data_IF_411986210028
#
_entry.id   IF_411986210028
#
_cell.length_a   1.000
_cell.length_b   1.000
_cell.length_c   1.000
_cell.angle_alpha   90.00
_cell.angle_beta   90.00
_cell.angle_gamma   90.00
#
_symmetry.space_group_name_H-M   'P 1'
#
loop_
_entity.id
_entity.type
_entity.pdbx_description
1 polymer ?
#
# COMPACT_ATOMS: atom_id res chain seq x y z
N UNK A 1 38.42 -3.52 27.09
CA UNK A 1 38.31 -2.90 25.71
C UNK A 1 37.15 -3.75 24.80
N UNK A 2 36.35 -3.93 24.81
CA UNK A 2 35.41 -5.61 24.19
C UNK A 2 35.18 -5.09 22.83
N UNK A 3 35.58 -6.07 21.85
CA UNK A 3 34.71 -5.56 20.71
C UNK A 3 33.81 -6.11 20.49
N UNK A 4 32.27 -4.96 20.22
CA UNK A 4 30.96 -5.82 19.55
C UNK A 4 30.69 -6.24 18.53
N UNK A 5 30.61 -7.26 18.26
CA UNK A 5 30.38 -7.84 16.83
C UNK A 5 29.58 -7.10 15.92
N UNK A 6 29.40 -6.55 15.05
CA UNK A 6 28.53 -6.15 14.01
C UNK A 6 27.09 -7.34 13.91
N UNK A 7 27.28 -8.75 14.27
CA UNK A 7 26.35 -9.41 14.62
C UNK A 7 24.88 -9.17 15.60
N UNK A 8 25.32 -8.17 16.76
CA UNK A 8 24.27 -7.45 17.46
C UNK A 8 23.25 -6.47 16.89
N UNK A 9 24.31 -5.71 15.60
CA UNK A 9 23.02 -4.32 15.69
C UNK A 9 21.84 -5.18 14.56
N UNK A 10 21.68 -6.10 14.36
CA UNK A 10 20.78 -6.52 13.16
C UNK A 10 19.28 -7.26 13.69
N UNK A 11 19.86 -7.75 14.96
CA UNK A 11 18.90 -8.24 15.75
C UNK A 11 17.62 -7.00 16.64
N UNK A 12 18.61 -5.90 16.78
CA UNK A 12 17.71 -4.85 17.38
C UNK A 12 16.76 -4.12 16.41
N UNK A 13 17.05 -4.51 15.05
CA UNK A 13 16.06 -3.51 14.07
C UNK A 13 14.71 -4.40 13.53
N UNK A 14 14.65 -5.33 13.72
CA UNK A 14 13.54 -6.36 13.23
C UNK A 14 12.49 -6.19 14.17
N UNK A 15 12.50 -6.07 15.60
CA UNK A 15 11.78 -5.55 16.66
C UNK A 15 10.97 -4.01 16.36
N UNK A 16 10.88 -4.07 14.98
CA UNK A 16 10.29 -2.36 15.18
C UNK A 16 9.41 -2.68 14.21
N UNK A 17 9.17 -3.58 13.09
CA UNK A 17 8.00 -3.98 12.34
C UNK A 17 7.34 -5.23 12.35
N UNK A 18 6.35 -4.62 13.50
CA UNK A 18 4.80 -5.62 14.01
C UNK A 18 4.41 -5.26 15.10
N UNK A 19 3.85 -4.12 14.86
CA UNK A 19 2.40 -3.84 15.77
C UNK A 19 1.84 -2.35 15.49
N UNK A 20 1.11 -2.90 14.41
CA UNK A 20 -0.47 -1.99 13.51
C UNK A 20 -1.88 -2.75 13.92
N UNK A 21 -1.19 -3.88 14.42
CA UNK A 21 -2.70 -4.63 14.95
C UNK A 21 -3.17 -4.03 16.38
N UNK A 22 -4.30 -3.27 16.10
CA UNK A 22 -5.15 -2.50 16.63
C UNK A 22 -5.07 -3.85 18.15
N UNK A 23 -4.68 -3.09 19.24
CA UNK A 23 -5.10 -3.87 20.63
C UNK A 23 -6.74 -3.71 20.91
N UNK A 24 -6.99 -4.74 20.13
CA UNK A 24 -8.41 -5.83 20.84
C UNK A 24 -8.28 -7.07 21.00
N UNK A 25 -7.15 -7.05 21.35
CA UNK A 25 -6.56 -8.19 22.69
C UNK A 25 -7.14 -8.47 23.97
N UNK A 26 -7.60 -7.29 24.53
CA UNK A 26 -8.55 -7.90 26.08
C UNK A 26 -9.97 -8.55 25.34
N UNK A 27 -10.33 -9.93 25.77
CA UNK A 27 -11.51 -10.59 25.47
C UNK A 27 -11.62 -11.64 24.86
N UNK A 28 -10.51 -12.54 24.70
CA UNK A 28 -10.80 -13.93 24.37
C UNK A 28 -11.54 -14.61 25.34
N UNK A 29 -13.00 -15.09 24.41
CA UNK A 29 -13.91 -15.78 24.79
C UNK A 29 -14.86 -15.57 24.17
N UNK A 30 -15.72 -16.34 22.90
CA UNK A 30 -16.53 -15.74 22.17
C UNK A 30 -16.73 -17.04 21.04
N UNK A 31 -17.79 -17.61 21.12
CA UNK A 31 -18.65 -18.13 20.17
C UNK A 31 -18.84 -17.89 19.01
N UNK A 32 -19.77 -19.28 18.10
CA UNK A 32 -19.44 -18.99 16.73
C UNK A 32 -20.18 -17.37 16.21
N UNK A 33 -21.29 -17.24 16.92
CA UNK A 33 -22.14 -16.10 16.62
C UNK A 33 -21.49 -14.89 16.58
N UNK A 34 -20.56 -14.89 17.78
CA UNK A 34 -19.68 -13.36 18.11
C UNK A 34 -19.18 -13.24 16.77
N UNK A 35 -18.17 -14.30 16.32
CA UNK A 35 -17.62 -13.82 15.11
C UNK A 35 -18.13 -13.51 13.96
N UNK A 36 -19.36 -13.72 13.60
CA UNK A 36 -20.23 -13.45 12.81
C UNK A 36 -20.70 -11.35 13.06
N UNK A 37 -20.89 -11.43 13.66
CA UNK A 37 -21.28 -10.31 14.41
C UNK A 37 -19.60 -9.16 14.49
N UNK A 38 -18.83 -9.86 15.07
CA UNK A 38 -17.62 -8.73 14.80
C UNK A 38 -17.13 -8.70 12.91
N UNK A 39 -17.14 -9.69 12.16
CA UNK A 39 -16.97 -10.00 11.10
C UNK A 39 -18.04 -8.50 9.95
N UNK A 40 -19.24 -8.27 10.44
CA UNK A 40 -20.39 -7.27 10.03
C UNK A 40 -19.60 -6.14 10.50
N UNK A 41 -19.58 -5.90 11.98
CA UNK A 41 -19.47 -4.69 12.11
C UNK A 41 -18.17 -4.13 11.31
N UNK A 42 -16.81 -4.79 10.61
CA UNK A 42 -15.51 -4.68 10.05
C UNK A 42 -16.13 -4.14 9.02
N UNK A 43 -16.83 -4.83 8.25
CA UNK A 43 -17.52 -4.39 7.11
C UNK A 43 -18.35 -3.08 7.02
N UNK A 44 -18.94 -2.38 8.16
CA UNK A 44 -20.19 -1.60 8.40
C UNK A 44 -18.93 -0.51 8.57
N UNK A 45 -17.59 -0.61 8.85
CA UNK A 45 -16.56 0.60 9.40
C UNK A 45 -16.08 0.88 8.34
N UNK A 46 -15.37 -0.40 7.28
CA UNK A 46 -15.27 -0.15 5.98
C UNK A 46 -16.18 0.42 5.15
N UNK A 47 -16.94 0.23 4.91
CA UNK A 47 -17.89 1.19 4.15
C UNK A 47 -18.28 2.71 4.56
N UNK A 48 -17.83 2.96 5.53
CA UNK A 48 -18.21 4.38 6.39
C UNK A 48 -16.79 5.19 5.62
N UNK A 49 -15.53 4.47 4.94
CA UNK A 49 -14.32 5.77 4.18
C UNK A 49 -15.26 5.38 3.14
N UNK A 50 -15.03 6.89 2.37
CA UNK A 50 -15.27 7.29 1.29
C UNK A 50 -14.70 6.70 0.39
N UNK A 51 -13.11 6.32 0.34
CA UNK A 51 -12.07 6.08 -0.71
C UNK A 51 -12.62 4.33 -0.85
N UNK A 52 -13.30 3.54 0.02
CA UNK A 52 -13.63 2.44 -0.28
C UNK A 52 -14.92 1.69 -0.60
N UNK A 53 -14.34 1.07 -2.05
CA UNK A 53 -15.58 0.60 -2.89
C UNK A 53 -15.09 -1.20 -3.20
N UNK A 54 -16.10 -1.52 -3.09
CA UNK A 54 -16.53 -2.94 -3.69
C UNK A 54 -17.03 -2.99 -5.17
N UNK A 55 -16.16 -4.01 -5.72
CA UNK A 55 -16.91 -3.92 -7.13
C UNK A 55 -17.18 -5.90 -7.34
N UNK A 56 -18.32 -6.58 -8.22
CA UNK A 56 -18.27 -7.89 -8.64
C UNK A 56 -18.36 -7.70 -9.69
N UNK A 57 -17.61 -8.67 -9.97
CA UNK A 57 -16.56 -9.54 -11.10
C UNK A 57 -17.39 -10.79 -11.14
N UNK A 58 -17.21 -11.30 -12.79
CA UNK A 58 -17.39 -12.79 -12.98
C UNK A 58 -16.50 -13.14 -13.80
N UNK A 59 -15.60 -14.23 -12.95
CA UNK A 59 -14.88 -15.04 -14.08
C UNK A 59 -15.25 -16.56 -14.00
N UNK A 60 -15.09 -17.41 -15.66
CA UNK A 60 -15.89 -18.63 -15.34
C UNK A 60 -16.99 -18.82 -14.71
N UNK A 61 -17.90 -18.39 -14.58
CA UNK A 61 -19.24 -18.12 -14.23
C UNK A 61 -19.48 -18.37 -12.72
N UNK A 62 -18.29 -17.88 -11.99
CA UNK A 62 -18.20 -17.90 -10.41
C UNK A 62 -18.52 -16.05 -10.46
N UNK A 63 -19.19 -15.24 -9.58
CA UNK A 63 -19.04 -14.29 -8.70
C UNK A 63 -17.93 -13.92 -8.09
N UNK A 64 -17.16 -12.91 -8.28
CA UNK A 64 -15.95 -13.07 -6.81
C UNK A 64 -16.51 -11.00 -6.96
N UNK A 65 -16.29 -11.17 -5.26
CA UNK A 65 -15.88 -9.46 -4.99
C UNK A 65 -14.54 -9.40 -5.04
N UNK A 66 -14.39 -7.68 -5.56
CA UNK A 66 -13.22 -7.34 -4.95
C UNK A 66 -13.39 -5.48 -4.54
N UNK A 67 -12.87 -5.94 -3.18
CA UNK A 67 -12.67 -4.69 -2.17
C UNK A 67 -11.71 -3.60 -2.40
N UNK A 68 -11.61 -2.64 -2.52
CA UNK A 68 -10.17 -1.98 -2.98
C UNK A 68 -10.82 -0.58 -1.93
N UNK A 69 -9.10 0.47 -1.69
CA UNK A 69 -9.23 1.47 -1.57
C UNK A 69 -8.48 2.30 -2.56
N UNK A 70 -9.48 3.57 -2.82
CA UNK A 70 -9.26 5.09 -4.17
C UNK A 70 -8.30 5.79 -3.11
N UNK A 71 -7.45 6.36 -3.60
CA UNK A 71 -7.22 7.58 -3.19
C UNK A 71 -7.37 8.66 -4.25
N UNK A 72 -7.59 10.12 -3.71
CA UNK A 72 -8.11 10.94 -4.77
C UNK A 72 -7.19 11.92 -5.24
N UNK A 73 -6.90 12.17 -6.57
CA UNK A 73 -6.63 12.56 -7.43
C UNK A 73 -5.82 14.57 -7.09
N UNK A 74 -6.30 15.11 -5.71
CA UNK A 74 -6.13 16.15 -5.89
C UNK A 74 -4.45 15.77 -5.18
N UNK A 75 -4.11 17.23 -5.66
CA UNK A 75 -2.91 16.96 -5.26
C UNK A 75 -1.97 16.99 -3.50
N UNK A 76 -1.15 16.78 -2.94
CA UNK A 76 -0.74 16.98 -1.69
C UNK A 76 -1.77 16.39 -0.95
N UNK A 77 -2.55 15.03 -1.16
CA UNK A 77 -2.75 14.15 -0.17
C UNK A 77 -2.00 13.31 -0.25
N UNK A 78 -2.23 12.10 0.67
CA UNK A 78 -1.06 11.13 0.97
C UNK A 78 -1.75 9.80 0.34
N UNK A 79 -0.50 9.14 -0.42
CA UNK A 79 -1.23 8.01 -1.01
C UNK A 79 -1.69 7.17 -0.31
N UNK A 80 -3.04 6.42 -0.50
CA UNK A 80 -3.30 4.89 -0.35
C UNK A 80 -3.03 3.75 -0.73
N UNK A 81 -2.72 2.91 -0.25
CA UNK A 81 -2.61 1.32 -0.72
C UNK A 81 -3.69 0.89 -0.82
N UNK A 82 -4.06 0.16 -2.01
CA UNK A 82 -5.20 -0.27 -2.36
C UNK A 82 -6.17 -1.19 -2.16
N UNK A 83 -4.96 -2.19 -1.76
CA UNK A 83 -5.91 -3.77 -1.02
C UNK A 83 -5.99 -3.32 0.43
N UNK A 84 -4.94 -2.50 1.55
CA UNK A 84 -5.35 -2.62 2.87
C UNK A 84 -5.63 -1.67 2.61
N UNK A 85 -5.73 0.03 2.63
CA UNK A 85 -6.38 1.21 2.86
C UNK A 85 -5.25 2.00 3.67
N UNK A 86 -3.92 1.45 3.89
CA UNK A 86 -3.29 1.65 4.30
C UNK A 86 -2.64 3.09 3.99
N UNK A 87 -2.24 4.24 4.19
CA UNK A 87 -2.17 5.89 4.00
C UNK A 87 -0.08 5.36 4.42
N UNK A 88 0.43 6.15 2.99
CA UNK A 88 1.84 6.31 2.79
C UNK A 88 2.25 7.74 3.42
N UNK A 89 3.03 7.87 3.68
CA UNK A 89 4.53 9.29 3.23
C UNK A 89 4.53 9.83 2.43
N UNK A 90 4.21 9.25 1.17
CA UNK A 90 3.96 9.93 -0.07
C UNK A 90 2.86 10.93 -0.59
N UNK A 91 2.82 11.75 -1.28
CA UNK A 91 1.96 12.65 -1.79
C UNK A 91 1.37 12.38 -3.18
N UNK A 92 0.09 13.04 -3.64
CA UNK A 92 -0.47 13.06 -4.87
C UNK A 92 0.47 13.85 -5.47
N UNK A 93 0.79 14.04 -6.97
CA UNK A 93 1.40 14.71 -7.57
C UNK A 93 2.56 15.17 -7.54
N UNK A 94 3.25 14.17 -6.20
CA UNK A 94 4.81 14.40 -6.21
C UNK A 94 5.88 13.31 -7.23
N UNK A 95 7.14 13.12 -7.16
CA UNK A 95 7.84 12.54 -7.61
C UNK A 95 7.82 11.02 -7.06
N UNK A 96 7.21 11.09 -5.75
CA UNK A 96 6.92 9.80 -5.05
C UNK A 96 5.49 9.11 -5.63
N UNK A 97 5.29 9.42 -6.78
CA UNK A 97 4.51 8.53 -7.63
C UNK A 97 4.86 7.41 -8.30
N UNK A 98 5.98 7.61 -8.79
CA UNK A 98 6.43 6.80 -9.70
C UNK A 98 7.31 5.48 -8.83
N UNK A 99 7.19 5.57 -7.45
CA UNK A 99 7.90 4.63 -6.77
C UNK A 99 6.48 3.23 -7.06
N UNK A 100 4.99 3.94 -7.18
CA UNK A 100 4.43 3.25 -6.96
C UNK A 100 3.75 2.79 -8.65
N UNK A 101 2.74 1.45 -8.63
CA UNK A 101 2.27 0.61 -9.61
C UNK A 101 0.66 1.99 -9.50
N UNK A 102 0.88 2.76 -10.32
CA UNK A 102 -0.79 3.41 -10.33
C UNK A 102 -1.75 3.10 -11.37
N UNK A 103 -2.74 2.89 -11.28
CA UNK A 103 -4.07 3.15 -12.37
C UNK A 103 -5.26 3.59 -11.86
N UNK A 104 -5.81 4.08 -12.89
CA UNK A 104 -7.48 3.92 -13.00
C UNK A 104 -8.30 3.46 -13.39
N UNK A 105 -9.22 2.94 -12.39
CA UNK A 105 -10.43 2.41 -12.66
C UNK A 105 -11.57 3.44 -13.55
N UNK A 106 -11.87 2.92 -14.83
CA UNK A 106 -12.96 3.06 -15.53
C UNK A 106 -14.17 2.09 -15.20
N UNK A 107 -14.81 2.83 -14.29
CA UNK A 107 -15.93 1.98 -13.83
C UNK A 107 -17.44 2.56 -13.36
N UNK A 108 -18.56 1.76 -14.37
CA UNK A 108 -19.91 2.97 -14.77
C UNK A 108 -20.45 3.32 -12.82
N UNK A 109 -19.47 2.80 -11.64
CA UNK A 109 -20.09 2.92 -10.26
C UNK A 109 -18.81 4.06 -9.46
N UNK A 110 -17.86 4.60 -10.22
CA UNK A 110 -16.79 5.14 -9.34
C UNK A 110 -17.26 6.82 -9.17
N UNK A 111 -17.73 7.13 -8.26
CA UNK A 111 -17.70 8.48 -7.55
C UNK A 111 -16.48 9.54 -8.82
N UNK A 112 -16.54 10.52 -9.02
CA UNK A 112 -16.16 11.57 -10.11
C UNK A 112 -14.70 11.64 -9.41
N UNK A 113 -14.24 12.05 -7.99
CA UNK A 113 -13.38 12.82 -7.59
C UNK A 113 -12.48 11.06 -7.10
N UNK A 114 -12.71 10.01 -6.97
CA UNK A 114 -12.07 8.89 -6.27
C UNK A 114 -11.59 7.63 -7.22
N UNK A 115 -10.86 7.36 -7.73
CA UNK A 115 -10.87 6.46 -8.37
C UNK A 115 -9.24 5.78 -8.97
N UNK A 116 -8.22 6.64 -8.15
CA UNK A 116 -6.50 6.45 -8.49
C UNK A 116 -6.37 5.11 -7.68
N UNK A 117 -6.13 3.86 -7.98
CA UNK A 117 -5.51 3.35 -7.18
C UNK A 117 -3.79 2.87 -7.24
N UNK A 118 -3.22 2.57 -6.32
CA UNK A 118 -1.87 2.46 -5.53
C UNK A 118 -1.49 1.45 -5.23
N UNK A 119 -0.77 0.61 -5.81
CA UNK A 119 0.09 -0.64 -5.57
C UNK A 119 1.30 -0.79 -5.69
N UNK A 120 2.18 -1.68 -4.54
CA UNK A 120 3.67 -1.74 -4.89
C UNK A 120 4.23 -2.30 -5.82
N UNK A 121 3.40 -3.13 -6.45
CA UNK A 121 4.01 -3.72 -7.84
C UNK A 121 2.93 -4.21 -8.72
N UNK A 122 3.00 -4.06 -9.76
CA UNK A 122 1.48 -4.31 -11.26
C UNK A 122 1.35 -5.90 -10.57
N UNK A 123 2.34 -6.73 -10.09
CA UNK A 123 1.94 -8.25 -10.28
C UNK A 123 0.98 -8.44 -8.90
N UNK A 124 0.83 -7.50 -7.77
CA UNK A 124 -0.44 -6.81 -6.46
C UNK A 124 -1.02 -6.61 -7.30
N UNK A 125 -1.91 -5.96 -8.51
CA UNK A 125 -2.56 -5.29 -9.26
C UNK A 125 -2.97 -6.88 -9.48
N UNK A 126 -2.03 -7.22 -10.65
CA UNK A 126 -2.85 -8.46 -11.27
C UNK A 126 -3.29 -9.38 -10.39
N UNK A 127 -3.00 -9.73 -9.13
CA UNK A 127 -3.65 -10.64 -8.19
C UNK A 127 -4.68 -10.20 -7.53
N UNK A 128 -5.35 -8.95 -7.16
CA UNK A 128 -5.58 -8.32 -6.49
C UNK A 128 -7.11 -8.48 -7.61
N UNK A 129 -7.27 -7.93 -8.42
CA UNK A 129 -8.06 -8.34 -9.85
C UNK A 129 -8.54 -9.13 -10.88
N UNK A 130 -7.50 -10.11 -10.67
CA UNK A 130 -6.77 -11.27 -11.68
C UNK A 130 -7.35 -10.99 -12.96
N UNK A 131 -6.69 -9.67 -13.02
CA UNK A 131 -6.22 -9.29 -14.34
C UNK A 131 -4.83 -9.81 -14.57
N UNK A 132 -4.25 -9.55 -16.38
CA UNK A 132 -3.79 -9.68 -16.61
C UNK A 132 -2.45 -8.54 -17.49
N UNK A 133 -1.63 -8.01 -16.81
CA UNK A 133 -1.08 -6.65 -17.32
C UNK A 133 0.21 -6.89 -18.52
N UNK A 134 0.17 -6.33 -19.55
CA UNK A 134 1.33 -6.12 -20.37
C UNK A 134 2.63 -6.25 -20.32
N UNK A 135 3.30 -7.18 -20.72
CA UNK A 135 4.95 -6.80 -20.25
C UNK A 135 5.52 -5.00 -20.69
N UNK A 136 5.22 -5.37 -21.37
CA UNK A 136 5.43 -3.98 -22.18
C UNK A 136 5.02 -2.82 -21.00
N UNK A 137 3.91 -2.96 -20.02
CA UNK A 137 3.73 -1.44 -18.98
C UNK A 137 4.51 -2.29 -18.11
N UNK A 138 4.77 -3.21 -17.95
CA UNK A 138 5.40 -3.42 -16.57
C UNK A 138 7.14 -3.33 -16.93
N UNK A 139 7.26 -3.31 -17.65
CA UNK A 139 8.61 -2.77 -18.61
C UNK A 139 8.77 -0.97 -17.84
N UNK A 140 8.01 -0.40 -18.48
CA UNK A 140 7.79 0.54 -18.35
C UNK A 140 8.37 1.44 -16.88
N UNK A 141 7.01 0.68 -16.25
CA UNK A 141 7.07 1.28 -14.43
C UNK A 141 8.14 0.73 -14.12
N UNK A 142 8.48 -0.51 -14.69
CA UNK A 142 10.25 -0.83 -13.58
C UNK A 142 11.20 0.16 -14.08
N UNK A 143 11.47 0.66 -15.13
CA UNK A 143 12.42 1.59 -15.62
C UNK A 143 12.16 2.92 -14.83
N UNK A 144 10.78 3.50 -14.85
CA UNK A 144 10.56 4.66 -13.77
C UNK A 144 10.83 4.25 -12.33
N UNK A 145 10.57 3.55 -11.97
CA UNK A 145 10.96 2.91 -10.25
C UNK A 145 12.01 2.71 -10.12
N UNK A 146 12.75 2.16 -10.75
CA UNK A 146 14.17 2.35 -10.83
C UNK A 146 15.11 3.19 -10.94
N UNK A 147 14.84 4.40 -11.55
CA UNK A 147 15.46 5.60 -11.71
C UNK A 147 14.88 6.51 -10.36
N UNK A 148 13.56 6.85 -9.73
CA UNK A 148 13.30 7.04 -8.73
C UNK A 148 14.38 6.77 -7.73
N UNK A 149 14.20 5.36 -7.54
CA UNK A 149 15.22 4.64 -6.34
C UNK A 149 16.40 5.45 -6.59
N UNK A 150 16.82 5.21 -7.63
CA UNK A 150 18.24 6.13 -8.33
C UNK A 150 18.58 6.94 -7.70
N UNK A 151 17.82 8.16 -8.22
CA UNK A 151 17.87 9.61 -7.57
C UNK A 151 17.82 9.44 -5.91
N UNK A 152 16.25 8.97 -5.08
CA UNK A 152 16.66 8.96 -4.40
C UNK A 152 18.17 8.77 -3.09
N UNK A 153 18.55 7.31 -4.13
CA UNK A 153 20.24 7.01 -3.23
C UNK A 153 21.24 7.77 -3.10
N UNK A 154 20.86 8.87 -4.27
CA UNK A 154 22.24 9.32 -4.98
C UNK A 154 21.61 10.94 -3.66
N UNK A 155 20.57 11.29 -4.21
CA UNK A 155 20.27 12.52 -2.73
C UNK A 155 20.55 12.29 -1.39
N UNK A 156 20.50 10.82 -0.96
CA UNK A 156 20.68 10.59 0.26
C UNK A 156 22.60 10.29 0.50
N UNK A 157 23.62 10.02 -0.66
CA UNK A 157 24.92 9.65 -0.21
C UNK A 157 25.52 11.18 -0.48
N UNK A 158 24.69 12.38 -1.20
CA UNK A 158 25.36 13.68 -1.22
C UNK A 158 24.89 14.48 0.42
N UNK A 159 24.17 13.74 1.13
CA UNK A 159 23.97 14.19 2.50
C UNK A 159 24.66 13.95 3.58
N UNK A 160 24.94 12.36 3.30
CA UNK A 160 26.14 11.90 4.06
C UNK A 160 27.06 12.60 4.10
N UNK A 161 27.55 12.15 2.56
CA UNK A 161 29.00 13.05 2.57
C UNK A 161 28.77 15.27 3.09
N UNK A 162 28.36 15.21 2.95
CA UNK A 162 27.96 16.93 3.97
C UNK A 162 27.64 17.14 5.01
N UNK A 163 27.51 15.90 5.68
CA UNK A 163 27.67 16.06 6.94
C UNK A 163 28.54 15.52 7.89
N UNK A 164 29.35 14.60 6.84
CA UNK A 164 30.68 14.12 7.46
C UNK A 164 31.75 15.75 7.61
N UNK A 165 32.00 16.21 6.38
CA UNK A 165 32.83 17.47 5.83
C UNK A 165 32.08 18.75 6.80
N UNK A 166 31.41 18.59 7.86
CA UNK A 166 31.16 19.34 8.56
C UNK A 166 31.04 19.05 9.98
N UNK A 167 31.83 18.41 10.49
CA UNK A 167 32.81 17.79 11.61
C UNK A 167 33.82 18.11 11.57
#
# INVERSE_FOLDING_TARGET
MSVISEEEEIEKYEDLYMDDEITLSSFAYSNSNDKKKRAKMLEDIKRLDKGYNKVYRNKNGKQYSIEYYATSLNPGKKIRNAINGAYTNCLVGSYDEDLFFKLRLLTDKCDEDLTTLYYDSPEQYENHFNATISDDIKEKWKNKYADEIHKRKMVDYEKKTKKIKKI
#
